data_IF_334383651867
#
_entry.id   IF_334383651867
#
_cell.length_a   1.000
_cell.length_b   1.000
_cell.length_c   1.000
_cell.angle_alpha   90.00
_cell.angle_beta   90.00
_cell.angle_gamma   90.00
#
_symmetry.space_group_name_H-M   'P 1'
#
loop_
_entity.id
_entity.type
_entity.pdbx_description
1 polymer ?
#
# COMPACT_ATOMS: atom_id res chain seq x y z
N UNK A 1 -2.87 -5.93 -10.96
CA UNK A 1 -5.24 -5.33 -10.42
C UNK A 1 -4.95 -5.61 -9.59
N UNK A 2 -5.59 -4.43 -7.93
CA UNK A 2 -5.66 -4.43 -6.49
C UNK A 2 -6.24 -5.73 -6.15
N UNK A 3 -5.66 -6.15 -5.63
CA UNK A 3 -6.77 -7.13 -4.70
C UNK A 3 -7.32 -6.57 -3.46
N UNK A 4 -8.20 -5.62 -3.18
CA UNK A 4 -8.82 -5.72 -2.08
C UNK A 4 -8.62 -7.08 -0.88
N UNK A 5 -8.06 -7.39 -0.15
CA UNK A 5 -7.45 -8.97 0.24
C UNK A 5 -9.05 -9.13 1.35
N UNK A 6 -9.92 -8.89 0.43
CA UNK A 6 -11.33 -9.70 0.10
C UNK A 6 -11.21 -11.32 0.30
N UNK A 7 -11.38 -11.88 1.34
CA UNK A 7 -11.07 -13.28 1.49
C UNK A 7 -10.10 -13.61 2.15
N UNK A 8 -9.53 -13.00 2.61
CA UNK A 8 -8.22 -13.47 3.65
C UNK A 8 -8.36 -12.45 5.23
N UNK A 9 -8.84 -12.95 6.27
CA UNK A 9 -9.17 -12.20 7.53
C UNK A 9 -9.11 -11.15 7.80
N UNK A 10 -10.05 -9.67 7.72
CA UNK A 10 -9.82 -8.45 7.92
C UNK A 10 -8.69 -8.60 8.90
N UNK A 11 -7.19 -7.79 8.92
CA UNK A 11 -6.57 -7.40 10.11
C UNK A 11 -7.29 -7.02 10.78
N UNK A 12 -7.84 -6.82 12.02
CA UNK A 12 -8.03 -6.33 13.12
C UNK A 12 -7.26 -6.11 14.38
N UNK A 13 -7.05 -5.27 15.18
CA UNK A 13 -6.32 -5.55 16.53
C UNK A 13 -7.31 -5.01 17.26
N UNK A 14 -7.77 -5.74 18.32
CA UNK A 14 -8.14 -5.06 19.42
C UNK A 14 -7.56 -4.22 20.31
N UNK A 15 -7.44 -3.30 20.56
CA UNK A 15 -6.71 -2.42 21.54
C UNK A 15 -7.72 -2.23 23.27
N UNK A 16 -7.56 -2.14 23.99
CA UNK A 16 -8.03 -2.63 25.04
C UNK A 16 -9.49 -1.88 25.14
N UNK A 17 -9.60 -0.60 24.40
CA UNK A 17 -10.64 0.17 24.33
C UNK A 17 -11.52 0.44 22.81
N UNK A 18 -10.70 -0.11 21.72
CA UNK A 18 -11.02 -0.48 20.52
C UNK A 18 -10.28 -0.92 19.44
N UNK A 19 -11.29 -1.44 18.75
CA UNK A 19 -10.90 -2.58 17.54
C UNK A 19 -10.46 -1.69 16.29
N UNK A 20 -9.47 -1.79 16.05
CA UNK A 20 -9.23 -0.90 14.73
C UNK A 20 -9.34 -2.40 13.15
N UNK A 21 -10.11 -1.96 12.28
CA UNK A 21 -9.69 -2.87 11.31
C UNK A 21 -9.29 -2.10 10.13
N UNK A 22 -8.24 -3.07 9.53
CA UNK A 22 -7.41 -2.50 8.43
C UNK A 22 -7.69 -2.76 7.20
N UNK A 23 -7.63 -1.73 6.59
CA UNK A 23 -8.28 -1.80 4.98
C UNK A 23 -6.69 -1.87 4.27
N UNK A 24 -6.63 -2.75 3.73
CA UNK A 24 -4.99 -3.25 3.49
C UNK A 24 -4.84 -3.01 1.89
N UNK A 25 -4.03 -2.57 1.36
CA UNK A 25 -4.84 -2.62 -0.25
C UNK A 25 -3.44 -2.98 -1.23
N UNK A 26 -2.82 -4.37 -1.48
CA UNK A 26 -1.96 -4.50 -2.22
C UNK A 26 -1.89 -3.86 -3.44
N UNK A 27 -0.78 -3.45 -4.21
CA UNK A 27 -0.27 -2.82 -5.51
C UNK A 27 0.28 -4.16 -6.11
N UNK A 28 -0.03 -4.83 -7.19
CA UNK A 28 0.72 -5.75 -8.10
C UNK A 28 1.50 -5.14 -8.54
N UNK A 29 2.99 -4.40 -8.25
CA UNK A 29 4.16 -3.71 -8.91
C UNK A 29 4.29 -3.47 -10.13
N UNK A 30 3.37 -3.23 -11.10
CA UNK A 30 4.05 -3.25 -12.32
C UNK A 30 3.71 -1.20 -12.64
N UNK A 31 4.82 -1.07 -13.27
CA UNK A 31 4.59 0.22 -14.22
C UNK A 31 3.62 1.16 -14.44
N UNK A 32 2.89 0.36 -15.63
CA UNK A 32 1.95 0.34 -15.82
C UNK A 32 0.76 0.76 -15.01
N UNK A 33 0.78 1.09 -13.80
CA UNK A 33 -0.19 1.58 -12.97
C UNK A 33 0.14 2.73 -12.14
N UNK A 34 1.20 3.38 -12.58
CA UNK A 34 2.07 4.69 -11.94
C UNK A 34 0.33 5.70 -12.04
N UNK A 35 0.40 5.76 -13.15
CA UNK A 35 -0.72 6.91 -13.38
C UNK A 35 -1.79 7.19 -12.94
N UNK A 36 -2.13 5.99 -11.79
CA UNK A 36 -3.38 6.01 -10.75
C UNK A 36 -3.08 5.94 -9.43
N UNK A 37 -1.78 6.34 -9.08
CA UNK A 37 -1.28 6.58 -7.86
C UNK A 37 -2.38 7.28 -7.24
N UNK A 38 -2.85 9.07 -7.21
CA UNK A 38 -3.75 9.67 -7.22
C UNK A 38 -5.17 9.10 -6.81
N UNK A 39 -5.64 8.05 -7.69
CA UNK A 39 -6.61 7.39 -7.06
C UNK A 39 -6.25 6.44 -5.91
N UNK A 40 -5.58 5.76 -5.65
CA UNK A 40 -4.63 5.31 -4.30
C UNK A 40 -4.75 6.18 -3.20
N UNK A 41 -4.29 7.01 -3.06
CA UNK A 41 -4.21 7.82 -2.11
C UNK A 41 -5.21 8.54 -1.62
N UNK A 42 -6.41 8.43 -2.56
CA UNK A 42 -7.67 9.21 -2.37
C UNK A 42 -8.42 8.58 -0.93
N UNK A 43 -8.93 8.71 0.17
CA UNK A 43 -9.35 8.01 1.02
C UNK A 43 -8.50 7.45 2.31
N UNK A 44 -6.92 7.23 1.77
CA UNK A 44 -6.27 6.45 2.82
C UNK A 44 -5.71 7.53 3.88
N UNK A 45 -5.71 6.75 5.45
CA UNK A 45 -5.25 7.44 5.97
C UNK A 45 -3.40 7.63 5.87
N UNK A 46 -2.74 6.11 5.34
CA UNK A 46 -0.94 6.19 5.21
C UNK A 46 -1.24 5.30 3.73
N UNK A 47 -0.21 5.76 3.63
CA UNK A 47 0.69 4.60 2.37
C UNK A 47 1.86 4.39 3.15
N UNK A 48 2.50 2.92 2.60
CA UNK A 48 3.67 2.36 2.53
C UNK A 48 4.39 2.30 1.35
N UNK A 49 5.64 2.82 1.64
CA UNK A 49 6.28 2.79 -0.39
C UNK A 49 7.65 1.60 0.46
N UNK A 50 7.24 0.43 -0.45
CA UNK A 50 8.71 -0.53 0.16
C UNK A 50 9.83 -0.17 -1.53
N UNK A 51 11.25 -0.38 -0.86
CA UNK A 51 12.35 -0.99 -1.60
C UNK A 51 12.85 -2.24 -1.04
N UNK A 52 13.93 -2.41 -2.33
CA UNK A 52 14.42 -3.54 -1.79
C UNK A 52 16.53 -3.07 -1.41
N UNK A 53 16.75 -3.07 -0.11
CA UNK A 53 17.66 -2.16 0.24
C UNK A 53 19.35 -2.77 -0.89
N UNK A 54 19.22 -4.25 -1.21
CA UNK A 54 20.17 -4.45 -1.93
C UNK A 54 20.25 -4.03 -3.87
N UNK A 55 19.10 -3.57 -3.77
CA UNK A 55 18.82 -3.13 -5.47
C UNK A 55 18.02 -1.85 -5.41
N UNK A 56 19.79 -0.85 -5.64
CA UNK A 56 19.53 0.88 -5.73
C UNK A 56 18.41 1.13 -6.69
N UNK A 57 18.41 0.91 -7.62
CA UNK A 57 16.95 1.01 -8.93
C UNK A 57 15.93 0.55 -8.18
N UNK A 58 15.54 0.02 -7.46
CA UNK A 58 14.50 -0.11 -6.00
C UNK A 58 14.13 1.11 -5.51
N UNK A 59 14.95 1.44 -5.03
CA UNK A 59 14.98 2.78 -4.78
C UNK A 59 14.80 4.04 -5.18
N UNK A 60 15.58 4.32 -6.48
CA UNK A 60 15.17 5.56 -7.33
C UNK A 60 13.50 5.07 -7.90
N UNK A 61 12.89 4.41 -8.01
CA UNK A 61 11.66 3.72 -8.19
C UNK A 61 10.71 4.46 -7.29
N UNK A 62 11.07 4.07 -6.12
CA UNK A 62 10.08 4.42 -4.72
C UNK A 62 9.94 5.66 -4.41
N UNK A 63 11.23 6.46 -4.71
CA UNK A 63 10.86 8.05 -4.58
C UNK A 63 9.79 8.77 -5.72
N UNK A 64 9.68 7.82 -6.78
CA UNK A 64 8.41 8.50 -7.81
C UNK A 64 7.03 8.55 -6.86
N UNK A 65 6.87 7.52 -6.20
CA UNK A 65 5.56 7.38 -5.33
C UNK A 65 5.23 8.55 -4.57
N UNK A 66 6.55 9.41 -4.10
CA UNK A 66 6.14 10.22 -2.88
C UNK A 66 6.36 11.33 -3.28
N UNK A 67 6.21 11.59 -4.65
CA UNK A 67 6.37 13.60 -5.11
C UNK A 67 4.89 13.66 -5.29
#
# INVERSE_FOLDING_TARGET
MFRVIEGQVVPCVCLDDATVKFEIWDTAGQERYHSLAPMYYRGAQAAIVVYDITNQESFQKAKNWVK
#
